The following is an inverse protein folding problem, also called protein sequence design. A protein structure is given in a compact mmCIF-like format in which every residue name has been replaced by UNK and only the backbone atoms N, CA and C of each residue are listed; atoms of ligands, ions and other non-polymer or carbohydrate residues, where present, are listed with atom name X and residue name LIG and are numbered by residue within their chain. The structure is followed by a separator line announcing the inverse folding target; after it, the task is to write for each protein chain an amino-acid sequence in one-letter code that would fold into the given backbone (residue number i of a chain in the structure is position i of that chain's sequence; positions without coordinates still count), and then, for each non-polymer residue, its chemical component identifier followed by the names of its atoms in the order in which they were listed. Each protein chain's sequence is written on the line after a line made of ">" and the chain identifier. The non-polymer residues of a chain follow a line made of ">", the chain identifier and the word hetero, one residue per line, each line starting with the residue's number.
data_IF_520001095889
#
_entry.id   IF_520001095889
#
_cell.length_a   1.000
_cell.length_b   1.000
_cell.length_c   1.000
_cell.angle_alpha   90.00
_cell.angle_beta   90.00
_cell.angle_gamma   90.00
#
_symmetry.space_group_name_H-M   'P 1'
#
loop_
_entity.id
_entity.type
_entity.pdbx_description
1 polymer ?
#
# COMPACT_ATOMS: atom_id res chain seq x y z
N UNK A 1 -30.86 -35.46 4.37
CA UNK A 1 -30.00 -35.10 4.51
C UNK A 1 -29.38 -35.44 3.25
N UNK A 2 -28.98 -34.22 2.59
CA UNK A 2 -28.46 -34.41 1.43
C UNK A 2 -27.12 -34.23 0.88
N UNK A 3 -26.55 -35.27 0.49
CA UNK A 3 -24.90 -34.75 0.42
C UNK A 3 -24.42 -34.16 -0.91
N UNK A 4 -24.78 -33.13 -1.31
CA UNK A 4 -23.91 -32.74 -2.26
C UNK A 4 -22.25 -33.01 -2.63
N UNK A 5 -21.88 -33.56 -3.49
CA UNK A 5 -20.77 -34.06 -4.40
C UNK A 5 -20.58 -32.79 -4.89
N UNK A 6 -19.30 -32.48 -4.80
CA UNK A 6 -18.83 -30.99 -5.56
C UNK A 6 -17.84 -32.05 -6.50
N UNK A 7 -18.37 -31.84 -7.64
CA UNK A 7 -16.89 -32.03 -8.92
C UNK A 7 -16.47 -31.41 -9.10
N UNK A 8 -14.79 -31.35 -8.61
CA UNK A 8 -13.94 -30.29 -9.03
C UNK A 8 -14.13 -30.44 -10.22
N UNK A 9 -14.01 -29.58 -11.28
CA UNK A 9 -14.04 -29.10 -12.64
C UNK A 9 -12.45 -28.35 -12.07
N UNK A 10 -11.23 -29.27 -12.33
CA UNK A 10 -9.99 -28.79 -12.80
C UNK A 10 -10.19 -28.13 -14.05
N UNK A 11 -9.81 -26.98 -14.05
CA UNK A 11 -9.84 -26.17 -15.26
C UNK A 11 -8.29 -26.70 -15.51
N UNK A 12 -8.05 -27.39 -16.64
CA UNK A 12 -6.53 -27.56 -16.98
C UNK A 12 -5.96 -26.28 -18.12
N UNK A 13 -4.93 -25.55 -16.84
CA UNK A 13 -4.12 -24.68 -17.78
C UNK A 13 -3.41 -25.72 -18.77
N UNK A 14 -2.97 -25.13 -19.93
CA UNK A 14 -2.00 -25.86 -20.76
C UNK A 14 -0.84 -25.13 -20.22
N UNK A 15 0.17 -26.88 -20.29
CA UNK A 15 1.56 -26.79 -19.15
C UNK A 15 2.43 -25.79 -20.17
N UNK A 16 1.96 -25.37 -20.94
CA UNK A 16 2.74 -24.14 -22.08
C UNK A 16 2.85 -22.41 -21.08
N UNK A 17 1.81 -22.34 -20.06
CA UNK A 17 1.68 -21.26 -19.53
C UNK A 17 2.31 -21.14 -17.95
N UNK A 18 3.36 -22.58 -17.73
CA UNK A 18 3.50 -22.30 -16.23
C UNK A 18 5.07 -21.86 -16.52
N UNK A 19 5.90 -22.13 -17.89
CA UNK A 19 7.59 -21.67 -18.01
C UNK A 19 7.19 -20.64 -18.35
N UNK A 20 6.08 -19.47 -18.36
CA UNK A 20 5.97 -17.80 -18.96
C UNK A 20 6.03 -17.00 -17.29
N UNK A 21 5.83 -17.78 -16.24
CA UNK A 21 5.32 -17.32 -15.04
C UNK A 21 6.58 -16.86 -14.11
N UNK A 22 7.65 -18.13 -14.20
CA UNK A 22 8.53 -17.83 -13.56
C UNK A 22 10.13 -17.35 -13.97
N UNK A 23 9.96 -15.72 -13.97
CA UNK A 23 11.48 -15.50 -13.53
C UNK A 23 11.29 -15.75 -12.15
N UNK A 24 12.37 -16.71 -12.12
CA UNK A 24 12.98 -17.80 -11.28
C UNK A 24 14.02 -17.00 -11.02
N UNK A 25 13.45 -16.19 -9.53
CA UNK A 25 14.00 -15.45 -8.87
C UNK A 25 15.50 -16.51 -7.97
N UNK A 26 16.90 -16.15 -8.34
CA UNK A 26 17.75 -16.65 -7.84
C UNK A 26 17.86 -16.11 -6.51
N UNK A 27 17.70 -17.00 -5.57
CA UNK A 27 17.48 -16.68 -4.06
C UNK A 27 18.70 -17.24 -3.73
N UNK A 28 20.02 -17.25 -3.29
CA UNK A 28 21.05 -18.08 -2.95
C UNK A 28 20.63 -18.43 -2.11
N UNK A 29 21.33 -19.92 -1.94
CA UNK A 29 21.37 -20.32 -0.30
C UNK A 29 21.65 -19.42 0.64
N UNK A 30 20.50 -18.72 1.46
CA UNK A 30 20.84 -18.44 2.85
C UNK A 30 20.97 -19.21 4.37
N UNK A 31 22.32 -18.95 4.30
CA UNK A 31 21.97 -19.96 5.99
C UNK A 31 21.98 -18.57 6.64
N UNK A 32 20.46 -19.06 7.48
CA UNK A 32 20.11 -18.43 8.17
C UNK A 32 20.83 -18.88 9.28
N UNK A 33 22.64 -18.34 9.79
CA UNK A 33 22.91 -18.22 11.06
C UNK A 33 23.03 -16.87 12.05
N UNK A 34 21.87 -15.94 11.52
CA UNK A 34 21.75 -14.60 11.90
C UNK A 34 20.71 -14.64 13.00
N UNK A 35 21.02 -14.15 14.04
CA UNK A 35 19.68 -13.66 15.00
C UNK A 35 19.04 -12.16 14.44
N UNK A 36 17.75 -11.54 14.68
CA UNK A 36 16.99 -10.37 14.35
C UNK A 36 18.30 -9.79 15.02
N UNK A 37 18.71 -9.50 16.34
CA UNK A 37 19.49 -8.41 16.51
C UNK A 37 20.98 -8.09 15.69
N UNK A 38 21.57 -9.71 15.55
CA UNK A 38 22.70 -9.33 14.29
C UNK A 38 22.12 -8.81 12.88
N UNK A 39 20.98 -9.32 12.56
CA UNK A 39 20.16 -8.95 11.07
C UNK A 39 20.06 -6.68 11.20
N UNK A 40 19.67 -6.40 12.33
CA UNK A 40 19.12 -5.32 12.96
C UNK A 40 20.64 -4.45 13.09
N UNK A 41 21.76 -4.71 13.21
CA UNK A 41 23.09 -4.56 13.38
C UNK A 41 23.78 -4.26 12.09
N UNK A 42 23.47 -4.93 10.79
CA UNK A 42 23.80 -5.06 9.77
C UNK A 42 23.13 -3.86 8.97
N UNK A 43 22.46 -3.28 9.65
CA UNK A 43 21.86 -2.52 8.62
C UNK A 43 22.38 -1.34 8.60
N UNK A 44 22.13 -0.03 7.90
CA UNK A 44 22.52 1.39 7.41
C UNK A 44 22.06 2.26 8.53
N UNK A 45 22.74 3.17 8.94
CA UNK A 45 21.34 4.38 9.63
C UNK A 45 20.99 4.77 9.23
N UNK A 46 20.74 4.96 8.09
CA UNK A 46 19.60 5.19 6.97
C UNK A 46 18.59 4.53 6.36
N UNK A 47 18.75 3.72 6.74
CA UNK A 47 17.98 2.32 6.02
C UNK A 47 16.52 2.23 6.61
N UNK A 48 15.42 2.56 5.96
CA UNK A 48 14.27 2.13 6.53
C UNK A 48 14.01 0.87 6.40
N UNK A 49 12.85 0.35 7.68
CA UNK A 49 12.48 -1.03 8.08
C UNK A 49 11.78 -0.67 8.78
N UNK A 50 10.90 -2.23 8.67
CA UNK A 50 9.68 -2.53 9.00
C UNK A 50 9.84 -3.93 10.25
N UNK A 51 9.17 -3.70 11.39
CA UNK A 51 9.55 -4.24 12.46
C UNK A 51 7.81 -4.58 13.16
N UNK A 52 7.55 -6.21 12.88
CA UNK A 52 6.70 -6.00 13.57
C UNK A 52 6.89 -6.75 15.11
N UNK A 53 5.91 -6.84 15.78
CA UNK A 53 6.15 -7.04 16.93
C UNK A 53 5.15 -7.77 17.82
N UNK A 54 5.41 -8.96 19.05
CA UNK A 54 4.74 -9.96 19.53
C UNK A 54 2.90 -9.75 19.99
N UNK A 55 2.67 -7.84 19.85
CA UNK A 55 2.01 -7.22 19.94
C UNK A 55 1.03 -7.29 18.73
N UNK A 56 1.11 -7.91 17.82
CA UNK A 56 0.58 -7.07 16.40
C UNK A 56 0.55 -5.74 16.02
N UNK A 57 1.42 -5.45 16.47
CA UNK A 57 1.93 -3.98 16.21
C UNK A 57 3.16 -3.65 15.04
N UNK A 58 3.00 -3.35 14.12
CA UNK A 58 4.04 -2.67 12.69
C UNK A 58 4.62 -1.58 13.09
N UNK A 59 5.68 -1.15 12.56
CA UNK A 59 6.41 -0.06 12.88
C UNK A 59 7.05 -0.15 11.73
N UNK A 60 7.10 1.38 10.89
CA UNK A 60 8.26 1.62 10.22
C UNK A 60 8.99 2.46 10.13
N UNK A 61 9.95 2.78 9.58
CA UNK A 61 10.83 3.82 10.21
C UNK A 61 12.85 3.57 10.10
N UNK A 62 13.13 4.42 11.13
CA UNK A 62 14.71 4.34 10.49
C UNK A 62 15.12 3.86 12.23
N UNK A 63 16.00 2.84 12.59
CA UNK A 63 17.04 2.79 13.54
C UNK A 63 17.62 3.66 13.78
N UNK A 64 17.77 4.22 15.18
CA UNK A 64 18.80 4.88 15.53
C UNK A 64 19.91 4.40 16.71
N UNK A 65 19.21 3.44 17.30
CA UNK A 65 20.20 2.41 17.73
C UNK A 65 19.68 1.63 18.25
N UNK A 66 20.65 0.15 18.00
CA UNK A 66 20.30 -0.90 18.90
C UNK A 66 20.93 -1.25 19.96
N UNK A 67 20.55 -1.68 21.14
CA UNK A 67 21.01 -1.95 22.35
C UNK A 67 20.93 -3.15 22.37
N UNK A 68 21.36 -3.86 24.36
CA UNK A 68 21.06 -5.31 24.40
C UNK A 68 19.91 -5.78 24.64
N UNK A 69 18.81 -4.75 24.90
CA UNK A 69 17.42 -4.95 24.94
C UNK A 69 16.31 -4.35 24.11
N UNK A 70 17.18 -3.05 23.91
CA UNK A 70 16.09 -2.14 23.12
C UNK A 70 16.47 -1.59 21.77
N UNK A 71 15.36 -1.43 20.89
CA UNK A 71 15.88 -1.00 20.20
C UNK A 71 15.31 0.78 19.60
N UNK A 72 15.92 1.44 19.44
CA UNK A 72 15.67 2.95 19.42
C UNK A 72 15.36 3.27 17.74
N UNK A 73 14.10 4.28 17.76
CA UNK A 73 13.21 4.05 16.67
C UNK A 73 12.59 4.99 16.03
N UNK A 74 12.23 5.64 14.95
CA UNK A 74 12.33 6.59 14.51
C UNK A 74 11.09 5.85 13.50
N UNK A 75 10.00 6.38 13.95
CA UNK A 75 8.42 5.71 13.32
C UNK A 75 8.67 6.73 11.95
N UNK A 76 8.15 6.52 10.78
CA UNK A 76 7.27 7.02 9.52
C UNK A 76 6.10 6.94 10.17
N UNK A 77 5.85 7.93 10.18
CA UNK A 77 4.07 8.47 10.78
C UNK A 77 3.59 10.00 9.86
N UNK A 78 2.64 10.10 9.77
CA UNK A 78 1.91 11.48 8.62
C UNK A 78 2.89 11.60 7.93
N UNK A 79 3.65 10.97 7.26
CA UNK A 79 4.24 10.96 5.75
C UNK A 79 5.59 11.97 5.80
N UNK A 80 5.80 11.47 7.24
CA UNK A 80 7.60 11.97 7.65
C UNK A 80 8.19 11.31 8.82
N UNK A 81 9.24 11.50 9.07
CA UNK A 81 9.82 10.53 9.80
C UNK A 81 9.33 11.00 11.76
N UNK A 82 9.05 10.82 12.82
CA UNK A 82 8.69 10.98 13.67
C UNK A 82 10.46 11.72 14.61
N UNK A 83 9.94 13.22 15.10
CA UNK A 83 11.41 13.61 15.58
C UNK A 83 11.76 13.09 17.08
N UNK A 84 10.69 12.22 17.62
CA UNK A 84 10.62 11.47 18.93
C UNK A 84 11.09 10.24 18.72
N UNK A 85 12.07 9.59 19.63
CA UNK A 85 12.72 8.05 19.44
C UNK A 85 11.54 7.46 20.33
N UNK A 86 11.03 6.47 19.87
CA UNK A 86 10.61 5.14 20.44
C UNK A 86 11.64 4.28 20.53
N UNK A 87 11.26 3.39 21.65
CA UNK A 87 12.29 2.30 22.40
C UNK A 87 10.96 1.33 21.81
N UNK A 88 11.11 0.19 21.48
CA UNK A 88 11.13 -1.05 21.46
C UNK A 88 11.91 -1.94 22.01
N UNK A 89 11.39 -2.99 23.07
CA UNK A 89 11.90 -4.13 23.48
C UNK A 89 12.29 -5.25 21.82
N UNK A 90 13.63 -5.60 22.28
CA UNK A 90 14.31 -6.88 21.33
C UNK A 90 13.56 -7.84 21.19
N UNK A 91 13.13 -8.36 22.46
CA UNK A 91 12.79 -9.40 22.68
C UNK A 91 11.21 -9.74 22.36
N UNK A 92 10.01 -8.26 21.94
CA UNK A 92 9.38 -8.45 21.32
C UNK A 92 9.47 -8.45 19.81
N UNK A 93 10.25 -7.90 19.13
CA UNK A 93 10.51 -8.64 17.66
C UNK A 93 10.01 -9.36 17.13
N UNK A 94 9.42 -9.71 16.45
CA UNK A 94 9.38 -10.97 15.76
C UNK A 94 9.36 -11.24 14.06
N UNK A 95 9.19 -10.22 13.42
CA UNK A 95 9.56 -9.97 11.67
C UNK A 95 10.42 -8.47 12.09
N UNK A 96 11.81 -8.71 11.15
CA UNK A 96 12.44 -7.66 10.61
C UNK A 96 12.42 -7.79 8.75
N UNK A 97 12.35 -6.44 8.33
CA UNK A 97 12.20 -6.69 6.95
C UNK A 97 12.56 -5.40 6.36
N UNK A 98 13.78 -5.36 4.88
CA UNK A 98 13.90 -4.14 4.60
C UNK A 98 13.92 -4.43 3.37
N UNK A 99 13.52 -3.57 2.19
CA UNK A 99 13.86 -3.40 0.85
C UNK A 99 12.71 -4.28 0.27
N UNK A 100 11.23 -4.08 1.42
CA UNK A 100 9.79 -3.94 0.38
C UNK A 100 9.15 -2.64 -0.35
N UNK A 101 8.43 -2.44 -1.30
CA UNK A 101 8.17 -2.14 -2.31
C UNK A 101 7.60 -0.63 -1.75
N UNK A 102 6.73 -0.83 -0.27
CA UNK A 102 6.70 0.50 0.52
C UNK A 102 7.54 1.39 1.40
N UNK A 103 8.62 0.55 1.80
CA UNK A 103 9.71 1.29 2.43
C UNK A 103 11.01 2.11 0.89
N UNK A 104 10.72 1.30 -0.08
CA UNK A 104 11.46 2.11 -1.00
C UNK A 104 10.68 3.11 -1.94
N UNK A 105 9.47 3.36 -1.72
CA UNK A 105 8.38 4.64 -1.84
C UNK A 105 8.24 5.45 -0.96
N UNK A 106 8.43 5.06 0.37
CA UNK A 106 8.90 6.23 1.70
C UNK A 106 10.04 6.67 1.57
N UNK A 107 11.01 5.86 1.52
CA UNK A 107 12.34 6.27 1.20
C UNK A 107 12.58 7.60 -0.17
N UNK A 108 11.94 7.34 -1.26
CA UNK A 108 12.19 8.11 -2.30
C UNK A 108 11.43 9.40 -1.55
N UNK A 109 10.14 9.36 -1.23
CA UNK A 109 9.59 10.55 -0.55
C UNK A 109 9.91 11.40 0.72
N UNK A 110 10.73 10.28 1.37
CA UNK A 110 11.92 11.41 2.63
C UNK A 110 12.79 11.73 1.61
N UNK A 111 13.08 11.74 0.45
CA UNK A 111 14.93 11.96 -0.06
C UNK A 111 13.90 13.01 -0.95
N UNK A 112 13.17 13.10 -1.20
CA UNK A 112 12.39 13.97 -2.25
C UNK A 112 12.49 15.30 -1.80
N UNK A 113 13.53 16.31 -1.96
CA UNK A 113 13.48 17.73 -1.83
C UNK A 113 12.12 18.50 -2.12
N UNK A 114 11.52 18.64 -2.49
CA UNK A 114 10.16 19.09 -3.09
C UNK A 114 9.51 19.75 -1.75
N UNK A 115 10.01 20.97 -2.51
CA UNK A 115 8.72 22.17 -2.73
C UNK A 115 7.73 21.33 -3.51
N UNK A 116 6.44 21.21 -1.98
CA UNK A 116 5.20 20.22 -2.80
C UNK A 116 4.94 20.85 -3.84
N UNK A 117 5.36 20.07 -4.45
CA UNK A 117 4.21 20.12 -5.81
C UNK A 117 3.09 20.04 -5.43
N UNK A 118 2.34 21.33 -5.64
CA UNK A 118 0.99 20.97 -5.56
C UNK A 118 0.41 19.39 -6.40
N UNK A 119 -0.41 18.61 -5.37
CA UNK A 119 -1.43 17.25 -6.10
C UNK A 119 -1.72 17.92 -7.65
N UNK A 120 -1.08 17.54 -8.65
CA UNK A 120 -2.16 17.34 -9.61
C UNK A 120 -3.40 17.97 -9.85
N UNK A 121 -3.83 18.90 -10.10
CA UNK A 121 -5.31 18.78 -10.03
C UNK A 121 -6.18 18.20 -10.73
N UNK A 122 -6.06 16.75 -11.09
CA UNK A 122 -6.08 15.75 -11.45
C UNK A 122 -6.22 14.63 -11.46
N UNK A 123 -5.25 14.38 -10.51
CA UNK A 123 -4.38 13.27 -9.69
C UNK A 123 -5.31 12.29 -9.45
N UNK A 124 -6.05 12.69 -7.84
CA UNK A 124 -6.58 11.80 -6.73
C UNK A 124 -7.28 12.58 -5.91
N UNK A 125 -8.69 12.23 -5.73
CA UNK A 125 -9.42 12.64 -4.46
C UNK A 125 -9.48 11.55 -3.28
N UNK A 126 -10.18 11.95 -2.25
CA UNK A 126 -10.45 10.89 -1.60
C UNK A 126 -12.00 11.24 -0.92
N UNK A 127 -12.37 10.78 -0.95
CA UNK A 127 -14.06 10.50 -0.47
C UNK A 127 -14.20 9.96 0.68
N UNK A 128 -15.05 10.34 1.77
CA UNK A 128 -15.72 10.23 2.77
C UNK A 128 -16.87 9.88 2.82
N UNK A 129 -17.50 8.34 3.18
CA UNK A 129 -18.78 7.85 2.67
C UNK A 129 -19.78 7.81 4.27
N UNK A 130 -20.90 8.00 4.07
CA UNK A 130 -21.69 8.31 5.47
C UNK A 130 -22.11 6.17 5.68
N UNK A 131 -21.12 5.76 6.00
CA UNK A 131 -21.35 4.73 6.92
C UNK A 131 -22.57 5.15 8.16
N UNK A 132 -23.58 4.90 7.63
CA UNK A 132 -24.78 4.65 8.80
C UNK A 132 -24.52 3.92 9.90
N UNK A 133 -23.73 3.95 10.93
CA UNK A 133 -23.23 3.36 12.27
C UNK A 133 -22.16 1.99 11.81
N UNK A 134 -21.28 1.55 11.04
CA UNK A 134 -20.76 0.85 11.37
C UNK A 134 -19.53 1.23 10.93
N UNK A 135 -18.35 1.52 12.04
CA UNK A 135 -17.34 2.69 12.77
C UNK A 135 -16.05 1.84 12.24
N UNK A 136 -16.38 0.27 11.59
CA UNK A 136 -15.43 -0.36 10.64
C UNK A 136 -15.04 -0.06 9.25
N UNK A 137 -16.30 0.32 8.89
CA UNK A 137 -16.25 0.92 7.76
C UNK A 137 -15.52 2.46 7.11
N UNK A 138 -14.91 2.64 8.07
CA UNK A 138 -14.46 4.69 8.48
C UNK A 138 -13.54 4.69 7.09
N UNK A 139 -12.69 3.95 6.53
CA UNK A 139 -11.85 4.01 5.42
C UNK A 139 -12.13 4.74 4.26
N UNK A 140 -11.72 6.23 4.26
CA UNK A 140 -11.73 6.68 2.54
C UNK A 140 -11.75 6.21 1.77
N UNK A 141 -12.30 6.12 0.48
CA UNK A 141 -12.39 5.65 -0.96
C UNK A 141 -11.22 6.61 -1.67
N UNK A 142 -10.05 5.85 -1.92
CA UNK A 142 -8.95 6.98 -2.56
C UNK A 142 -8.60 6.92 -4.13
N UNK A 143 -9.21 7.70 -5.40
CA UNK A 143 -9.14 7.81 -6.49
C UNK A 143 -8.80 8.50 -7.70
N UNK A 144 -9.10 8.36 -8.73
CA UNK A 144 -9.50 9.61 -10.06
C UNK A 144 -10.39 9.28 -10.27
N UNK A 145 -11.61 10.27 -10.14
CA UNK A 145 -12.40 10.42 -10.95
C UNK A 145 -12.35 10.38 -12.42
N UNK A 146 -12.70 9.16 -13.14
CA UNK A 146 -13.30 8.59 -14.27
C UNK A 146 -14.00 9.27 -15.16
N UNK A 147 -15.15 9.00 -14.80
CA UNK A 147 -16.58 9.80 -15.24
C UNK A 147 -17.82 9.95 -14.17
N UNK A 148 -18.72 10.66 -14.29
CA UNK A 148 -19.57 11.16 -13.44
C UNK A 148 -20.77 11.87 -13.98
N UNK A 149 -22.13 11.31 -13.68
CA UNK A 149 -23.46 11.73 -13.58
C UNK A 149 -24.02 12.19 -12.63
N UNK A 150 -25.18 12.70 -12.52
CA UNK A 150 -26.03 13.02 -11.54
C UNK A 150 -25.86 12.62 -10.24
N UNK A 151 -25.95 10.71 -10.42
CA UNK A 151 -26.12 9.98 -9.11
C UNK A 151 -24.89 8.96 -8.47
N UNK A 152 -24.04 8.87 -9.57
CA UNK A 152 -22.76 8.28 -9.39
C UNK A 152 -21.43 8.98 -10.12
N UNK A 153 -20.40 8.47 -9.19
CA UNK A 153 -18.99 9.05 -9.75
C UNK A 153 -18.68 7.10 -10.18
N UNK A 154 -17.57 7.07 -11.15
CA UNK A 154 -16.60 5.77 -11.66
C UNK A 154 -15.41 6.77 -11.15
N UNK A 155 -14.38 6.09 -10.20
CA UNK A 155 -13.06 6.24 -10.01
C UNK A 155 -12.21 4.58 -10.32
N UNK A 156 -10.97 5.68 -10.68
CA UNK A 156 -10.49 4.45 -10.89
C UNK A 156 -9.67 4.09 -9.37
N UNK A 157 -9.95 3.42 -8.00
CA UNK A 157 -9.80 3.33 -6.77
C UNK A 157 -8.51 3.17 -6.68
N UNK A 158 -7.38 2.86 -5.62
CA UNK A 158 -6.02 2.81 -5.49
C UNK A 158 -6.33 2.27 -3.90
N UNK A 159 -5.03 1.42 -3.54
CA UNK A 159 -4.57 1.21 -2.08
C UNK A 159 -3.92 1.83 -1.27
N UNK A 160 -4.00 1.88 -0.08
CA UNK A 160 -2.73 2.67 1.01
C UNK A 160 -1.80 3.08 0.14
N UNK A 161 -1.13 1.82 -0.35
CA UNK A 161 0.40 1.79 -0.64
C UNK A 161 0.61 2.36 -2.17
N UNK A 162 -0.80 3.23 -2.72
CA UNK A 162 -0.78 3.75 -4.39
C UNK A 162 -1.13 2.81 -5.25
N UNK A 163 -1.21 1.70 -5.14
CA UNK A 163 -1.45 0.77 -6.18
C UNK A 163 -2.83 0.50 -6.75
N UNK A 164 -2.80 0.30 -8.08
CA UNK A 164 -4.37 0.31 -8.47
C UNK A 164 -5.08 -0.93 -7.95
N UNK A 165 -6.55 -0.30 -7.59
CA UNK A 165 -7.18 -1.30 -6.34
C UNK A 165 -8.32 -2.23 -8.06
N UNK A 166 -9.39 -1.09 -7.90
CA UNK A 166 -10.12 -1.47 -8.77
C UNK A 166 -10.63 -0.01 -9.56
N UNK A 167 -12.02 -0.62 -10.27
CA UNK A 167 -13.23 0.56 -10.97
C UNK A 167 -13.77 0.08 -10.09
N UNK A 168 -13.93 1.55 -9.17
CA UNK A 168 -15.21 1.80 -8.50
C UNK A 168 -16.48 2.88 -8.61
N UNK A 169 -17.68 1.87 -8.47
CA UNK A 169 -18.99 3.04 -8.62
C UNK A 169 -19.21 3.38 -7.13
N UNK A 170 -19.44 5.09 -7.03
CA UNK A 170 -19.90 5.38 -5.54
C UNK A 170 -20.99 5.70 -6.09
N UNK A 171 -22.25 6.05 -5.11
CA UNK A 171 -23.87 6.63 -5.04
C UNK A 171 -23.20 7.86 -4.29
N UNK A 172 -23.34 8.85 -5.29
CA UNK A 172 -22.96 10.59 -4.45
C UNK A 172 -23.75 10.46 -3.45
N UNK A 173 -24.80 10.11 -2.82
CA UNK A 173 -26.42 10.14 -2.31
C UNK A 173 -25.66 10.10 -0.38
N UNK A 174 -24.29 9.08 -0.56
CA UNK A 174 -23.94 8.79 0.44
C UNK A 174 -22.37 9.16 0.71
N UNK A 175 -22.12 10.10 0.16
CA UNK A 175 -20.95 10.80 0.07
C UNK A 175 -21.10 12.63 1.39
N UNK A 176 -20.13 12.13 2.43
CA UNK A 176 -20.19 13.31 3.60
C UNK A 176 -19.35 14.11 3.10
N UNK A 177 -17.87 13.76 2.26
CA UNK A 177 -17.04 14.89 2.34
C UNK A 177 -16.25 13.89 0.76
N UNK A 178 -15.47 15.02 -0.05
CA UNK A 178 -14.84 15.23 -0.92
C UNK A 178 -13.25 16.08 -0.60
N UNK A 179 -12.25 15.31 -0.58
CA UNK A 179 -10.81 16.29 -0.58
C UNK A 179 -10.16 16.31 -1.44
N UNK A 180 -9.74 17.28 -2.27
CA UNK A 180 -8.78 16.96 -3.62
C UNK A 180 -7.21 17.73 -3.13
N UNK A 181 -7.24 17.98 -1.67
CA UNK A 181 -5.74 18.74 -1.27
C UNK A 181 -6.23 17.97 0.22
N UNK A 182 -5.09 17.12 0.71
CA UNK A 182 -4.58 16.97 2.01
C UNK A 182 -3.10 16.16 1.75
N UNK A 183 -2.32 15.90 2.98
CA UNK A 183 -1.16 15.33 2.98
C UNK A 183 -1.02 14.09 2.78
N UNK A 184 -2.23 13.26 2.50
CA UNK A 184 -2.43 12.22 2.49
C UNK A 184 -2.53 12.00 0.79
N UNK A 185 -3.46 12.68 0.28
CA UNK A 185 -3.58 13.22 -1.14
C UNK A 185 -2.18 12.81 -1.85
N UNK A 186 -1.32 13.84 -1.21
CA UNK A 186 0.05 14.30 -1.45
C UNK A 186 1.10 13.39 -1.59
N UNK A 187 1.06 12.66 -0.26
CA UNK A 187 1.74 11.67 -0.36
C UNK A 187 1.53 9.92 -1.34
N UNK A 188 0.32 10.03 -1.56
CA UNK A 188 -0.48 9.16 -2.69
C UNK A 188 -0.18 9.28 -4.12
N UNK A 189 -0.55 10.79 -4.26
CA UNK A 189 -0.03 10.91 -5.76
C UNK A 189 1.85 10.59 -5.89
N UNK A 190 2.15 11.24 -5.18
CA UNK A 190 3.65 10.75 -5.04
C UNK A 190 3.99 9.29 -5.79
N UNK A 191 3.66 8.41 -4.50
CA UNK A 191 3.83 6.86 -4.86
C UNK A 191 3.40 6.79 -5.56
N UNK A 192 2.50 6.95 -6.25
CA UNK A 192 1.57 6.30 -7.35
C UNK A 192 2.67 6.93 -9.07
N UNK A 193 3.18 8.06 -8.92
CA UNK A 193 3.58 8.32 -9.92
C UNK A 193 5.22 7.92 -9.58
N UNK A 194 5.71 7.94 -8.35
CA UNK A 194 7.45 6.61 -8.53
C UNK A 194 7.09 5.42 -8.71
N UNK A 195 5.98 4.75 -8.23
CA UNK A 195 6.47 3.12 -8.90
C UNK A 195 5.84 3.12 -10.31
N UNK A 196 4.72 4.23 -11.46
CA UNK A 196 4.99 4.55 -12.82
C UNK A 196 6.17 4.36 -13.12
N UNK A 197 7.26 5.76 -12.93
CA UNK A 197 8.14 5.66 -13.31
C UNK A 197 9.34 4.51 -13.22
N UNK A 198 9.06 3.55 -11.70
CA UNK A 198 10.37 2.11 -11.80
C UNK A 198 9.33 1.14 -12.72
N UNK A 199 7.87 1.21 -12.84
CA UNK A 199 7.64 0.05 -13.67
C UNK A 199 7.24 -0.84 -12.46
N UNK A 200 7.42 -0.15 -11.43
CA UNK A 200 7.29 -1.30 -10.31
C UNK A 200 5.55 -1.55 -10.06
N UNK A 201 4.95 -2.69 -10.74
CA UNK A 201 3.46 -3.04 -10.72
C UNK A 201 2.56 -2.24 -10.79
N UNK A 202 2.48 -1.86 -12.11
CA UNK A 202 1.56 -1.18 -13.04
C UNK A 202 0.38 -1.64 -13.21
N UNK A 203 -0.31 -1.49 -12.50
CA UNK A 203 -1.84 -2.45 -12.72
C UNK A 203 -2.61 -1.45 -13.62
N UNK A 204 -2.35 0.17 -14.51
CA UNK A 204 -2.74 -0.06 -15.47
C UNK A 204 -2.66 -0.81 -16.76
N UNK A 205 -1.94 -1.58 -16.84
CA UNK A 205 -1.42 -3.05 -17.36
C UNK A 205 -3.25 -3.58 -17.53
N UNK A 206 -3.70 -3.74 -16.31
CA UNK A 206 -4.25 -4.68 -16.08
C UNK A 206 -5.60 -3.89 -16.40
N UNK A 207 -5.55 -2.52 -16.54
CA UNK A 207 -7.09 -1.62 -16.39
C UNK A 207 -7.55 -1.58 -17.50
N UNK A 208 -6.86 -1.97 -18.89
CA UNK A 208 -7.05 -1.47 -20.27
C UNK A 208 -8.21 -1.90 -20.95
N UNK A 209 -9.04 -2.43 -20.16
CA UNK A 209 -10.49 -2.99 -19.94
C UNK A 209 -11.47 -1.67 -19.38
N UNK A 210 -11.95 -0.37 -19.40
CA UNK A 210 -12.67 0.46 -18.98
C UNK A 210 -13.91 -0.18 -18.95
N UNK A 211 -14.33 -0.24 -17.98
CA UNK A 211 -15.93 -0.25 -18.00
C UNK A 211 -16.66 1.47 -18.13
N UNK A 212 -17.85 1.29 -18.86
CA UNK A 212 -18.47 2.41 -19.19
C UNK A 212 -20.03 2.84 -18.72
N UNK A 213 -19.86 3.79 -17.33
CA UNK A 213 -21.60 4.46 -17.16
C UNK A 213 -22.54 4.16 -18.54
N UNK A 214 -23.18 3.77 -18.44
CA UNK A 214 -24.43 3.69 -19.18
C UNK A 214 -25.45 4.92 -19.12
N UNK A 215 -25.69 6.29 -19.78
CA UNK A 215 -26.26 6.84 -19.66
C UNK A 215 -27.95 6.39 -19.38
N UNK A 216 -28.43 7.37 -18.06
CA UNK A 216 -29.72 6.98 -17.62
C UNK A 216 -30.98 6.02 -18.75
N UNK A 217 -31.40 5.14 -18.01
CA UNK A 217 -32.78 4.12 -18.52
C UNK A 217 -33.98 5.54 -17.94
N UNK A 218 -34.01 6.09 -19.03
CA UNK A 218 -35.18 6.72 -18.96
C UNK A 218 -36.70 5.92 -19.44
#
# INVERSE_FOLDING_TARGET
>A
MIRSSISQTYNDFPEKALDQVHDSYYIPEISISQSIEEFLHSLKSDELISIETSTNRTYEGQIVEVGNQLVKFREFRDYELEPYVLEIPLEDIIIASVHSIDLEVKRAWLNSTQSIAANDPDDLVQIMLDHYGDARAGEPVVGRILDENHDLFLLDSITSESQFDSYTVLNKKYITHISEDNDVLRYLSFAKKYQLNKGSYDPHELTKKLPRLKEDFS
#
